data_IF_874606525485
#
_entry.id   IF_874606525485
#
_cell.length_a   1.000
_cell.length_b   1.000
_cell.length_c   1.000
_cell.angle_alpha   90.00
_cell.angle_beta   90.00
_cell.angle_gamma   90.00
#
_symmetry.space_group_name_H-M   'P 1'
#
loop_
_entity.id
_entity.type
_entity.pdbx_description
1 polymer ?
#
# COMPACT_ATOMS: atom_id res chain seq x y z
N UNK A 1 15.96 23.07 60.89
CA UNK A 1 15.81 23.13 59.32
C UNK A 1 16.82 22.99 58.26
N UNK A 2 17.02 21.92 57.40
CA UNK A 2 17.78 21.82 56.80
C UNK A 2 17.15 21.12 55.53
N UNK A 3 17.28 22.09 54.47
CA UNK A 3 16.48 22.12 52.79
C UNK A 3 17.50 20.85 52.19
N UNK A 4 17.05 20.41 51.83
CA UNK A 4 17.23 18.87 50.78
C UNK A 4 17.09 19.50 49.76
N UNK A 5 18.35 20.23 48.93
CA UNK A 5 18.30 20.06 47.32
C UNK A 5 18.16 18.81 46.57
N UNK A 6 16.90 18.19 46.58
CA UNK A 6 16.40 17.69 45.20
C UNK A 6 17.05 18.47 44.12
N UNK A 7 18.51 17.95 43.38
CA UNK A 7 18.85 18.10 41.93
C UNK A 7 18.05 17.59 41.50
N UNK A 8 17.61 17.28 40.66
CA UNK A 8 16.87 16.36 39.40
C UNK A 8 17.84 16.41 38.46
N UNK A 9 18.97 15.66 38.73
CA UNK A 9 20.18 15.52 36.87
C UNK A 9 19.15 14.98 36.03
N UNK A 10 18.89 16.24 34.90
CA UNK A 10 18.80 15.77 33.78
C UNK A 10 19.58 15.08 33.37
N UNK A 11 19.47 13.78 32.87
CA UNK A 11 20.59 12.73 32.43
C UNK A 11 20.64 12.75 31.16
N UNK A 12 20.89 14.33 30.36
CA UNK A 12 21.25 13.85 29.12
C UNK A 12 22.24 13.10 28.86
N UNK A 13 21.92 12.47 27.80
CA UNK A 13 22.72 11.87 27.01
C UNK A 13 24.05 12.41 26.19
N UNK A 14 25.11 11.49 26.31
CA UNK A 14 26.59 12.22 25.64
C UNK A 14 25.96 11.61 24.52
N UNK A 15 26.42 12.82 23.61
CA UNK A 15 26.21 13.21 22.54
C UNK A 15 27.18 12.29 21.82
N UNK A 16 28.29 11.35 22.07
CA UNK A 16 28.71 10.59 21.23
C UNK A 16 27.94 9.13 21.13
N UNK A 17 27.25 8.96 22.15
CA UNK A 17 26.29 8.11 22.34
C UNK A 17 24.91 8.09 20.95
N UNK A 18 24.80 9.31 20.89
CA UNK A 18 24.01 9.08 20.29
C UNK A 18 24.24 9.24 18.54
N UNK A 19 24.99 9.87 18.46
CA UNK A 19 26.26 9.46 16.78
C UNK A 19 26.72 8.05 16.44
N UNK A 20 27.24 7.54 17.62
CA UNK A 20 27.37 6.21 16.93
C UNK A 20 26.33 5.36 17.02
N UNK A 21 25.02 5.58 17.50
CA UNK A 21 23.87 5.16 17.32
C UNK A 21 22.88 5.21 16.11
N UNK A 22 23.58 6.71 15.58
CA UNK A 22 22.71 7.38 14.27
C UNK A 22 23.75 6.94 12.88
N UNK A 23 24.89 6.45 12.92
CA UNK A 23 26.21 6.03 12.51
C UNK A 23 25.78 4.30 11.74
N UNK A 24 25.59 3.61 13.17
CA UNK A 24 25.15 2.17 13.11
C UNK A 24 23.82 1.87 12.72
N UNK A 25 22.38 2.78 12.86
CA UNK A 25 20.88 3.09 12.50
C UNK A 25 20.71 3.65 10.91
N UNK A 26 21.94 3.89 10.54
CA UNK A 26 22.55 4.53 8.95
C UNK A 26 23.00 3.77 7.95
N UNK A 27 23.80 2.80 8.68
CA UNK A 27 24.52 1.51 8.19
C UNK A 27 23.43 0.49 8.21
N UNK A 28 22.49 0.17 8.99
CA UNK A 28 21.55 -1.04 9.13
C UNK A 28 20.66 -0.88 8.13
N UNK A 29 19.57 0.49 7.84
CA UNK A 29 18.82 1.18 7.15
C UNK A 29 17.25 1.46 8.24
N UNK A 30 16.97 2.04 6.78
CA UNK A 30 15.28 2.30 7.64
C UNK A 30 14.34 1.09 7.92
N UNK A 31 14.75 0.04 6.87
CA UNK A 31 13.78 -1.01 6.71
C UNK A 31 14.09 -2.13 8.43
N UNK A 32 15.41 -1.68 8.97
CA UNK A 32 15.52 -2.23 10.37
C UNK A 32 14.83 -1.85 11.42
N UNK A 33 14.41 -0.39 11.16
CA UNK A 33 13.88 -0.08 12.29
C UNK A 33 12.36 0.32 11.94
N UNK A 34 11.55 -0.44 11.36
CA UNK A 34 9.95 -0.64 11.05
C UNK A 34 9.62 -1.87 11.54
N UNK A 35 8.71 -1.86 12.07
CA UNK A 35 8.15 -3.11 12.26
C UNK A 35 7.52 -3.92 10.89
N UNK A 36 7.51 -3.14 10.05
CA UNK A 36 6.76 -3.96 8.52
C UNK A 36 7.89 -3.37 7.36
N UNK A 37 8.95 -3.72 6.85
CA UNK A 37 9.40 -3.23 5.79
C UNK A 37 8.43 -2.86 4.65
N UNK A 38 7.83 -4.03 4.13
CA UNK A 38 6.59 -3.92 3.04
C UNK A 38 5.81 -2.76 3.07
N UNK A 39 4.89 -2.47 4.30
CA UNK A 39 4.67 -1.16 4.71
C UNK A 39 5.24 0.00 4.18
N UNK A 40 6.65 0.07 4.79
CA UNK A 40 7.42 0.98 3.79
C UNK A 40 7.41 1.06 2.90
N UNK A 41 7.79 0.25 2.12
CA UNK A 41 7.89 -0.16 0.50
C UNK A 41 6.74 0.71 -0.38
N UNK A 42 5.17 0.22 0.59
CA UNK A 42 4.05 0.77 -0.15
C UNK A 42 3.91 1.95 0.46
N UNK A 43 4.31 2.11 1.20
CA UNK A 43 3.97 4.09 1.63
C UNK A 43 4.99 4.75 0.41
N UNK A 44 6.09 4.24 0.19
CA UNK A 44 7.06 5.30 -0.50
C UNK A 44 6.90 5.20 -1.75
N UNK A 45 6.40 3.71 -2.48
CA UNK A 45 5.35 3.11 -3.73
C UNK A 45 3.70 4.94 -4.26
N UNK A 46 3.47 4.36 -2.82
CA UNK A 46 2.23 4.93 -3.18
C UNK A 46 2.28 6.95 -2.70
N UNK A 47 3.34 7.08 -2.04
CA UNK A 47 3.49 8.61 -2.13
C UNK A 47 3.95 9.46 -3.31
N UNK A 48 4.94 8.36 -4.21
CA UNK A 48 5.52 8.73 -5.11
C UNK A 48 4.29 8.33 -6.20
N UNK A 49 3.48 7.99 -6.61
CA UNK A 49 2.10 7.70 -7.39
C UNK A 49 1.62 8.56 -7.07
N UNK A 50 1.32 9.63 -5.81
CA UNK A 50 0.37 10.51 -5.22
C UNK A 50 1.34 11.39 -5.99
N UNK A 51 2.37 11.60 -6.07
CA UNK A 51 3.31 13.21 -6.47
C UNK A 51 3.09 13.10 -7.82
N UNK A 52 3.02 11.61 -8.31
CA UNK A 52 3.06 12.00 -10.26
C UNK A 52 1.98 12.31 -10.59
N UNK A 53 0.95 12.54 -9.52
CA UNK A 53 -0.85 13.01 -10.14
C UNK A 53 -1.08 14.42 -9.66
N UNK A 54 -0.13 14.45 -8.72
CA UNK A 54 -0.61 15.68 -7.90
C UNK A 54 0.54 16.93 -7.38
N UNK A 55 1.33 17.70 -7.95
CA UNK A 55 2.14 18.56 -7.87
C UNK A 55 2.27 19.34 -6.60
N UNK A 56 3.77 19.17 -6.25
CA UNK A 56 4.16 19.21 -5.07
C UNK A 56 3.87 18.49 -3.56
N UNK A 57 2.75 16.99 -3.68
CA UNK A 57 2.94 16.15 -2.81
C UNK A 57 3.67 15.90 -2.09
N UNK A 58 3.70 15.27 -1.17
CA UNK A 58 5.29 14.94 -0.26
C UNK A 58 5.15 13.66 -0.82
N UNK A 59 6.64 13.25 -0.56
CA UNK A 59 6.94 12.05 -1.21
C UNK A 59 7.79 11.47 -0.06
N UNK A 60 7.77 9.66 -0.06
CA UNK A 60 8.56 9.36 0.83
C UNK A 60 9.85 8.53 -0.34
N UNK A 61 11.09 8.76 0.14
CA UNK A 61 12.41 8.42 -0.72
C UNK A 61 12.86 7.68 0.15
N UNK A 62 13.60 6.92 -0.34
CA UNK A 62 14.72 6.23 0.91
C UNK A 62 15.50 7.89 1.70
N UNK A 63 15.98 8.34 1.08
CA UNK A 63 16.33 9.74 1.25
C UNK A 63 15.92 10.32 2.20
N UNK A 64 14.65 10.37 2.75
CA UNK A 64 13.69 10.84 3.40
C UNK A 64 13.43 10.15 4.56
N UNK A 65 13.27 8.57 4.29
CA UNK A 65 13.50 7.57 5.21
C UNK A 65 14.75 7.94 6.61
N UNK A 66 15.82 7.48 5.74
CA UNK A 66 16.88 8.30 6.22
C UNK A 66 17.18 9.54 6.82
N UNK A 67 16.96 10.56 6.54
CA UNK A 67 16.54 11.56 7.38
C UNK A 67 16.01 11.60 8.23
N UNK A 68 14.57 11.05 8.46
CA UNK A 68 13.62 10.87 9.47
C UNK A 68 14.54 9.90 10.71
N UNK A 69 15.12 8.83 10.01
CA UNK A 69 15.71 7.79 10.88
C UNK A 69 16.86 8.25 11.36
N UNK A 70 17.79 9.75 11.32
CA UNK A 70 18.54 10.23 11.75
C UNK A 70 18.22 11.43 12.90
N UNK A 71 17.14 12.00 12.75
CA UNK A 71 16.34 12.85 13.78
C UNK A 71 16.27 12.17 14.77
N UNK A 72 15.38 10.83 14.30
CA UNK A 72 15.01 9.91 15.50
C UNK A 72 15.74 9.45 16.22
N UNK A 73 17.34 9.20 15.88
CA UNK A 73 18.68 8.86 16.65
C UNK A 73 18.57 10.03 17.66
N UNK A 74 18.31 11.09 17.99
CA UNK A 74 18.56 12.34 18.99
C UNK A 74 17.80 12.69 20.05
N UNK A 75 19.14 12.74 21.34
CA UNK A 75 18.61 12.12 22.61
C UNK A 75 18.26 10.80 22.57
N UNK A 76 18.66 9.61 21.95
CA UNK A 76 18.77 7.68 21.86
C UNK A 76 19.90 7.51 21.90
N UNK A 77 19.95 6.12 22.96
CA UNK A 77 21.26 5.62 22.76
C UNK A 77 21.06 4.05 22.67
N UNK A 78 20.10 3.65 22.37
CA UNK A 78 19.80 2.05 21.83
C UNK A 78 18.98 1.62 20.95
N UNK A 79 19.04 0.86 20.08
CA UNK A 79 17.85 -0.04 19.09
C UNK A 79 16.87 0.01 19.10
N UNK A 80 16.30 -0.48 20.69
CA UNK A 80 15.08 -0.76 21.18
C UNK A 80 14.37 0.87 21.20
N UNK A 81 14.95 1.83 22.14
CA UNK A 81 14.42 2.84 21.86
C UNK A 81 14.33 3.72 20.55
N UNK A 82 14.95 3.60 19.99
CA UNK A 82 14.53 3.88 18.41
C UNK A 82 13.61 3.11 17.41
N UNK A 83 13.75 2.21 17.42
CA UNK A 83 12.47 1.13 17.69
C UNK A 83 10.79 1.90 18.25
N UNK A 84 11.31 2.15 19.76
CA UNK A 84 9.86 2.34 19.91
C UNK A 84 9.59 3.97 19.66
N UNK A 85 10.25 4.45 18.61
CA UNK A 85 9.98 6.44 18.54
C UNK A 85 9.49 5.81 17.54
N UNK A 86 9.23 4.69 16.77
CA UNK A 86 7.59 4.82 15.51
C UNK A 86 8.43 5.40 14.29
N UNK A 87 9.38 5.21 13.67
CA UNK A 87 9.77 5.57 12.57
C UNK A 87 8.67 5.38 11.29
N UNK A 88 8.00 4.50 11.15
CA UNK A 88 6.62 4.20 10.05
C UNK A 88 5.61 5.37 10.27
N UNK A 89 5.15 5.43 11.39
CA UNK A 89 4.39 6.40 12.05
C UNK A 89 4.67 7.90 11.55
N UNK A 90 5.89 8.33 11.86
CA UNK A 90 6.74 9.44 11.51
C UNK A 90 6.61 9.71 9.74
N UNK A 91 7.25 8.85 9.37
CA UNK A 91 7.19 8.95 7.86
C UNK A 91 5.64 9.23 7.11
N UNK A 92 4.74 7.90 8.25
CA UNK A 92 3.25 8.32 7.48
C UNK A 92 2.78 9.66 7.98
N UNK A 93 3.27 10.29 9.11
CA UNK A 93 2.61 11.47 8.93
C UNK A 93 2.88 12.96 8.64
N UNK A 94 4.22 12.24 7.50
CA UNK A 94 4.59 13.74 6.32
C UNK A 94 4.03 13.38 5.21
N UNK A 95 3.16 12.07 5.05
CA UNK A 95 2.40 12.24 3.73
C UNK A 95 0.64 12.01 3.79
N UNK A 96 0.17 12.13 5.57
CA UNK A 96 -0.82 12.17 5.61
C UNK A 96 -1.54 13.30 5.95
N UNK A 97 -1.02 14.06 5.99
CA UNK A 97 -1.25 16.26 6.01
C UNK A 97 -2.26 16.06 4.39
N UNK A 98 -3.06 16.45 4.84
CA UNK A 98 -4.01 16.66 3.07
C UNK A 98 -5.10 15.85 2.37
N UNK A 99 -5.04 14.82 3.64
CA UNK A 99 -6.12 13.89 3.01
C UNK A 99 -5.80 12.99 1.24
N UNK A 100 -4.49 13.56 1.26
CA UNK A 100 -4.55 12.81 -0.12
C UNK A 100 -4.30 11.03 -0.20
N UNK A 101 -3.41 10.79 0.62
CA UNK A 101 -2.85 9.58 0.25
C UNK A 101 -3.62 8.39 0.22
N UNK A 102 -4.25 8.22 1.33
CA UNK A 102 -5.38 7.36 1.29
C UNK A 102 -6.80 7.05 0.07
N UNK A 103 -7.26 8.70 -0.31
CA UNK A 103 -7.93 8.69 -1.02
C UNK A 103 -7.42 8.69 -2.78
N UNK A 104 -6.49 8.72 -2.88
CA UNK A 104 -5.73 9.01 -4.26
C UNK A 104 -5.14 7.81 -4.55
N UNK A 105 -4.27 7.26 -3.74
CA UNK A 105 -3.24 5.54 -3.58
C UNK A 105 -3.77 4.96 -2.65
N UNK A 106 -5.43 4.35 -2.75
CA UNK A 106 -5.82 3.38 -1.87
C UNK A 106 -4.55 2.15 -1.22
N UNK A 107 -4.74 1.54 -0.28
CA UNK A 107 -4.13 0.10 0.10
C UNK A 107 -4.60 -0.72 -0.48
N UNK A 108 -6.27 -0.73 -0.50
CA UNK A 108 -7.29 -1.72 -1.19
C UNK A 108 -8.38 -0.92 -2.05
N UNK A 109 -9.41 -2.04 -3.04
CA UNK A 109 -10.58 -1.31 -3.36
C UNK A 109 -11.60 -1.68 -2.79
N UNK A 110 -13.06 -1.74 -3.15
CA UNK A 110 -13.96 -2.70 -3.00
C UNK A 110 -14.81 -2.93 -4.52
N UNK A 111 -14.64 -4.37 -4.04
CA UNK A 111 -15.25 -4.81 -5.29
C UNK A 111 -16.41 -5.26 -4.77
N UNK A 112 -17.54 -5.34 -5.96
CA UNK A 112 -19.05 -6.01 -5.91
C UNK A 112 -18.73 -7.37 -4.76
N UNK A 113 -19.92 -7.51 -3.96
CA UNK A 113 -20.00 -8.58 -3.12
C UNK A 113 -18.90 -8.13 -1.89
N UNK A 114 -18.30 -7.02 -1.36
CA UNK A 114 -17.73 -6.27 -0.43
C UNK A 114 -16.42 -7.07 -0.78
N UNK A 115 -15.96 -7.53 -1.19
CA UNK A 115 -14.99 -8.13 -1.62
C UNK A 115 -13.97 -6.93 -1.40
N UNK A 116 -13.02 -7.03 -0.59
CA UNK A 116 -11.81 -5.67 -0.47
C UNK A 116 -9.97 -6.61 -1.33
N UNK A 117 -9.65 -5.90 -2.62
CA UNK A 117 -8.88 -6.22 -3.30
C UNK A 117 -8.16 -5.20 -3.10
N UNK A 118 -6.27 -5.89 -2.95
CA UNK A 118 -4.95 -5.15 -2.85
C UNK A 118 -4.91 -4.67 -3.88
N UNK A 119 -3.90 -3.06 -3.84
CA UNK A 119 -4.03 -2.90 -4.99
C UNK A 119 -2.75 -2.48 -4.86
N UNK A 120 -1.76 -2.31 -5.78
CA UNK A 120 0.04 -3.26 -5.73
C UNK A 120 0.51 -1.69 -6.81
N UNK A 121 1.56 -1.04 -5.75
CA UNK A 121 2.09 0.02 -6.53
C UNK A 121 3.61 -0.38 -6.24
N UNK A 122 4.21 -0.01 -7.51
CA UNK A 122 5.82 0.10 -7.62
C UNK A 122 5.75 1.09 -8.45
N UNK A 123 7.40 1.73 -8.30
CA UNK A 123 8.21 2.28 -9.02
C UNK A 123 8.09 2.15 -10.89
N UNK A 124 7.43 3.48 -11.61
CA UNK A 124 7.41 3.45 -12.43
C UNK A 124 6.53 2.20 -13.64
N UNK A 125 5.74 1.75 -12.82
CA UNK A 125 4.79 0.42 -12.95
C UNK A 125 3.30 1.03 -12.94
N UNK A 126 1.98 1.01 -13.92
CA UNK A 126 1.00 1.43 -13.49
C UNK A 126 0.47 0.21 -12.62
N UNK A 127 -0.54 1.10 -11.40
CA UNK A 127 -0.83 0.32 -10.21
C UNK A 127 -2.29 -0.43 -10.81
N UNK A 128 -2.14 -1.58 -10.19
CA UNK A 128 -2.72 -2.96 -10.67
C UNK A 128 -3.31 -3.40 -9.52
N UNK A 129 -4.19 -4.31 -9.53
CA UNK A 129 -4.80 -5.50 -8.76
C UNK A 129 -5.24 -6.84 -9.58
N UNK A 130 -5.12 -8.10 -8.21
CA UNK A 130 -5.71 -9.51 -8.82
C UNK A 130 -6.30 -9.77 -8.03
N UNK A 131 -7.57 -10.20 -9.05
CA UNK A 131 -8.62 -10.71 -8.42
C UNK A 131 -9.48 -11.66 -9.10
N UNK A 132 -10.06 -12.67 -8.78
CA UNK A 132 -10.66 -13.77 -9.76
C UNK A 132 -11.61 -12.69 -10.35
N UNK A 133 -12.18 -13.29 -11.69
CA UNK A 133 -12.93 -12.26 -12.69
C UNK A 133 -14.20 -12.54 -12.24
N UNK A 134 -14.36 -13.70 -11.67
CA UNK A 134 -16.21 -13.54 -10.53
C UNK A 134 -16.21 -12.78 -9.63
N UNK A 135 -15.03 -11.67 -9.11
CA UNK A 135 -15.23 -10.49 -8.58
C UNK A 135 -15.39 -9.58 -8.64
N UNK A 136 -15.53 -9.44 -10.05
CA UNK A 136 -16.19 -7.93 -10.84
C UNK A 136 -17.43 -8.01 -11.71
N UNK A 137 -18.23 -9.51 -11.11
CA UNK A 137 -19.73 -9.13 -11.83
C UNK A 137 -20.49 -8.24 -11.19
N UNK A 138 -20.84 -7.62 -11.75
CA UNK A 138 -22.07 -6.30 -11.71
C UNK A 138 -21.40 -4.99 -11.85
N UNK A 139 -20.03 -5.47 -12.09
CA UNK A 139 -19.31 -4.17 -12.23
C UNK A 139 -18.77 -3.72 -14.18
N UNK A 140 -20.04 -2.73 -14.21
CA UNK A 140 -19.73 -2.41 -15.96
C UNK A 140 -18.15 -1.63 -16.47
N UNK A 141 -17.75 -1.12 -15.19
CA UNK A 141 -16.31 -0.28 -15.18
C UNK A 141 -15.44 -0.54 -13.87
N UNK A 142 -13.88 -0.81 -14.49
CA UNK A 142 -12.94 -0.79 -13.75
C UNK A 142 -13.10 -0.15 -12.55
N UNK A 143 -12.13 -0.51 -11.40
CA UNK A 143 -12.18 0.59 -10.33
C UNK A 143 -11.01 1.64 -10.69
N UNK A 144 -11.11 3.39 -10.55
CA UNK A 144 -10.11 3.77 -10.78
C UNK A 144 -9.80 4.47 -9.19
N UNK A 145 -8.30 4.98 -9.38
CA UNK A 145 -7.98 5.79 -8.35
C UNK A 145 -7.39 7.18 -8.65
N UNK A 146 -6.61 8.10 -7.91
CA UNK A 146 -6.41 9.06 -8.38
C UNK A 146 -7.14 10.36 -8.18
N UNK A 147 -8.76 9.96 -7.72
CA UNK A 147 -9.42 11.01 -8.09
C UNK A 147 -10.68 10.30 -9.36
N UNK A 148 -10.07 9.38 -9.48
CA UNK A 148 -11.23 8.39 -10.83
C UNK A 148 -10.60 9.09 -12.32
N UNK A 149 -9.34 9.32 -12.11
CA UNK A 149 -8.08 9.59 -13.55
C UNK A 149 -7.26 8.36 -13.68
N UNK A 150 -7.22 7.60 -13.05
CA UNK A 150 -6.20 6.72 -13.22
C UNK A 150 -6.65 5.07 -13.25
N UNK A 151 -6.83 4.67 -14.32
CA UNK A 151 -7.90 3.19 -14.48
C UNK A 151 -6.39 1.96 -13.57
N UNK A 152 -7.16 1.45 -12.83
CA UNK A 152 -6.12 0.18 -11.85
C UNK A 152 -6.09 -0.99 -13.37
N UNK A 153 -4.86 -1.29 -13.62
CA UNK A 153 -4.69 -2.98 -14.33
C UNK A 153 -5.63 -3.97 -13.81
N UNK A 154 -6.54 -4.52 -14.43
CA UNK A 154 -6.67 -5.65 -13.44
C UNK A 154 -6.61 -6.73 -14.27
N UNK A 155 -5.78 -7.69 -13.29
CA UNK A 155 -4.95 -9.11 -13.72
C UNK A 155 -7.03 -9.88 -13.12
N UNK A 156 -7.47 -10.39 -14.40
CA UNK A 156 -8.61 -11.18 -13.87
C UNK A 156 -8.39 -12.72 -13.75
N UNK A 157 -8.38 -13.39 -12.69
CA UNK A 157 -7.92 -14.66 -12.01
C UNK A 157 -8.67 -15.80 -12.24
N UNK A 158 -8.90 -16.72 -12.92
CA UNK A 158 -9.50 -18.21 -13.10
C UNK A 158 -9.40 -18.28 -11.22
N UNK A 159 -10.36 -19.65 -10.80
CA UNK A 159 -10.83 -20.37 -9.79
C UNK A 159 -9.01 -20.54 -9.36
N UNK A 160 -8.03 -21.01 -9.96
CA UNK A 160 -6.71 -21.34 -9.65
C UNK A 160 -6.00 -20.33 -9.20
N UNK A 161 -6.68 -19.28 -9.85
CA UNK A 161 -5.38 -17.81 -9.56
C UNK A 161 -4.55 -17.56 -10.65
N UNK A 162 -4.63 -17.86 -11.32
CA UNK A 162 -3.78 -17.85 -12.76
C UNK A 162 -4.64 -16.65 -13.66
N UNK A 163 -3.63 -15.28 -14.23
CA UNK A 163 -4.82 -14.95 -14.75
C UNK A 163 -4.83 -14.95 -16.43
N UNK A 164 -6.31 -14.91 -16.59
CA UNK A 164 -6.76 -15.24 -18.00
C UNK A 164 -6.21 -13.90 -18.78
N UNK A 165 -6.94 -13.05 -18.11
CA UNK A 165 -6.69 -11.60 -19.12
C UNK A 165 -6.20 -11.05 -18.18
N UNK A 166 -4.95 -9.62 -18.29
CA UNK A 166 -4.81 -8.36 -17.89
C UNK A 166 -5.48 -7.17 -18.62
N UNK A 167 -5.93 -6.02 -18.46
CA UNK A 167 -6.99 -5.20 -18.93
C UNK A 167 -6.84 -4.08 -17.88
N UNK A 168 -7.07 -2.80 -18.57
CA UNK A 168 -7.40 -1.53 -18.21
C UNK A 168 -8.65 -1.22 -18.53
N UNK A 169 -9.22 -1.58 -19.68
CA UNK A 169 -10.78 -1.36 -19.97
C UNK A 169 -11.54 -2.80 -19.58
N UNK A 170 -12.24 -2.94 -18.69
CA UNK A 170 -13.35 -3.87 -18.02
C UNK A 170 -14.33 -3.51 -18.84
N UNK A 171 -15.08 -2.68 -19.73
CA UNK A 171 -16.06 -2.55 -20.34
C UNK A 171 -15.47 -3.29 -21.61
N UNK A 172 -14.78 -3.04 -22.07
CA UNK A 172 -14.27 -3.72 -23.76
C UNK A 172 -14.14 -5.24 -23.17
N UNK A 173 -13.00 -5.76 -22.30
CA UNK A 173 -13.14 -7.02 -21.99
C UNK A 173 -14.63 -8.07 -21.76
N UNK A 174 -15.70 -7.37 -21.31
CA UNK A 174 -16.95 -8.03 -21.26
C UNK A 174 -17.38 -8.15 -22.48
N UNK A 175 -17.10 -7.16 -23.26
CA UNK A 175 -17.99 -7.21 -24.97
C UNK A 175 -17.15 -7.78 -25.67
N UNK A 176 -15.65 -8.11 -25.98
CA UNK A 176 -15.07 -8.70 -26.67
C UNK A 176 -14.29 -9.83 -26.41
N UNK A 177 -14.03 -9.87 -25.03
CA UNK A 177 -13.01 -11.10 -24.70
C UNK A 177 -14.01 -11.95 -23.28
N UNK A 178 -14.41 -11.41 -22.82
CA UNK A 178 -15.55 -12.47 -22.04
C UNK A 178 -16.13 -13.84 -22.50
N UNK A 179 -17.34 -13.52 -23.49
CA UNK A 179 -17.46 -14.56 -24.56
C UNK A 179 -16.42 -16.12 -24.92
N UNK A 180 -15.53 -16.10 -25.21
CA UNK A 180 -14.67 -16.96 -25.13
C UNK A 180 -13.96 -17.51 -23.76
N UNK A 181 -13.42 -16.50 -22.98
CA UNK A 181 -12.94 -16.77 -22.14
C UNK A 181 -13.96 -17.43 -20.88
N UNK A 182 -15.31 -17.01 -21.08
CA UNK A 182 -16.43 -17.97 -20.73
C UNK A 182 -16.80 -19.37 -21.02
N UNK A 183 -16.78 -19.43 -22.11
CA UNK A 183 -16.74 -21.02 -22.76
C UNK A 183 -15.46 -21.84 -22.45
N UNK A 184 -13.75 -21.20 -22.73
CA UNK A 184 -12.69 -22.04 -21.89
C UNK A 184 -12.91 -22.21 -20.03
N UNK A 185 -13.55 -21.40 -19.30
CA UNK A 185 -13.30 -21.27 -17.91
C UNK A 185 -14.91 -21.93 -17.51
N UNK A 186 -15.79 -22.13 -17.91
CA UNK A 186 -17.46 -23.21 -18.51
C UNK A 186 -16.97 -24.58 -18.30
N UNK A 187 -15.83 -24.80 -19.50
CA UNK A 187 -15.38 -26.20 -19.39
C UNK A 187 -14.38 -27.00 -17.95
N UNK A 188 -13.75 -25.77 -17.42
CA UNK A 188 -12.17 -26.18 -17.04
C UNK A 188 -13.11 -26.02 -15.67
N UNK A 189 -13.93 -25.28 -14.66
CA UNK A 189 -14.31 -25.35 -13.77
C UNK A 189 -15.84 -25.17 -14.45
N UNK A 190 -16.81 -26.09 -14.12
CA UNK A 190 -18.24 -26.31 -14.53
C UNK A 190 -19.31 -26.24 -13.08
N UNK A 191 -18.20 -25.95 -11.87
CA UNK A 191 -18.80 -25.74 -10.35
C UNK A 191 -19.15 -24.20 -10.17
N UNK A 192 -18.18 -23.54 -11.14
CA UNK A 192 -18.59 -21.57 -10.65
C UNK A 192 -19.94 -21.43 -11.73
N UNK A 193 -20.33 -19.71 -11.17
CA UNK A 193 -21.11 -19.47 -12.00
C UNK A 193 -20.17 -18.68 -12.94
N UNK A 194 -20.57 -18.75 -14.18
CA UNK A 194 -20.44 -18.04 -15.60
C UNK A 194 -21.49 -17.28 -16.74
N UNK A 195 -21.76 -16.47 -15.93
CA UNK A 195 -23.36 -15.70 -16.46
C UNK A 195 -22.71 -15.66 -17.92
N UNK A 196 -24.02 -15.00 -18.81
CA UNK A 196 -24.02 -14.75 -19.86
C UNK A 196 -23.66 -13.23 -19.98
N UNK A 197 -24.16 -12.25 -19.45
CA UNK A 197 -24.08 -11.15 -19.28
C UNK A 197 -23.50 -10.89 -17.37
N UNK A 198 -22.08 -10.77 -17.68
CA UNK A 198 -21.43 -10.37 -16.38
C UNK A 198 -22.13 -9.35 -15.73
N UNK A 199 -22.64 -8.28 -16.12
CA UNK A 199 -22.47 -6.25 -16.15
C UNK A 199 -23.73 -6.58 -14.83
N UNK A 200 -24.71 -7.34 -14.92
CA UNK A 200 -25.61 -7.24 -14.05
C UNK A 200 -25.62 -8.52 -13.31
N UNK A 201 -24.26 -9.63 -13.24
CA UNK A 201 -24.86 -10.81 -12.48
C UNK A 201 -24.35 -10.10 -10.78
N UNK A 202 -24.74 -10.47 -10.19
CA UNK A 202 -24.11 -10.79 -8.99
C UNK A 202 -22.92 -11.41 -8.46
N UNK A 203 -21.66 -11.09 -7.99
CA UNK A 203 -20.64 -12.06 -7.51
C UNK A 203 -21.21 -12.86 -6.69
N UNK A 204 -20.14 -14.18 -7.26
CA UNK A 204 -20.27 -15.00 -6.08
C UNK A 204 -20.18 -14.95 -4.84
N UNK A 205 -20.39 -15.29 -3.40
CA UNK A 205 -20.10 -15.08 -1.90
C UNK A 205 -18.66 -15.20 -1.76
N UNK A 206 -17.47 -14.70 -1.16
CA UNK A 206 -16.54 -15.01 -1.30
C UNK A 206 -16.89 -16.33 0.04
N UNK A 207 -15.88 -17.10 -0.27
CA UNK A 207 -15.89 -18.61 0.53
C UNK A 207 -14.76 -18.12 1.62
N UNK A 208 -15.66 -18.47 3.10
CA UNK A 208 -14.78 -18.01 3.83
C UNK A 208 -13.72 -19.09 4.23
#
# INVERSE_FOLDING_TARGET
MGLLLERTVSKQLPPAASELLRAQAQAAGPERFVGDAEALRGLMARSAFVAAHVPGAPVITEAVAREVLAELCEGRSSFAKLRAADLFGQLLGRVAGGGGLERLAPTHVQLPGGRRAAVHYEPDKPPWLASRLQDFFGMSRGPHIAGGKVPLVLHLLAPNGRAEQVTTDLAGFWDRHYPEVRKALMRRYPRHSWPEDPRTAAPPTPRR
#
